data_IF_841806073093
#
_entry.id   IF_841806073093
#
_cell.length_a   1.000
_cell.length_b   1.000
_cell.length_c   1.000
_cell.angle_alpha   90.00
_cell.angle_beta   90.00
_cell.angle_gamma   90.00
#
_symmetry.space_group_name_H-M   'P 1'
#
loop_
_entity.id
_entity.type
_entity.pdbx_description
1 polymer ?
#
# COMPACT_ATOMS: atom_id res chain seq x y z
N UNK A 1 -5.51 -19.15 -16.59
CA UNK A 1 -5.80 -18.10 -16.23
C UNK A 1 -5.38 -17.62 -15.32
N UNK A 2 -5.27 -17.10 -15.48
CA UNK A 2 -5.13 -16.42 -15.24
C UNK A 2 -6.29 -15.60 -15.01
N UNK A 3 -6.49 -15.51 -15.50
CA UNK A 3 -6.93 -14.13 -15.05
C UNK A 3 -7.43 -13.87 -13.69
N UNK A 4 -7.92 -14.81 -13.38
CA UNK A 4 -7.99 -14.63 -11.93
C UNK A 4 -7.12 -13.53 -11.18
N UNK A 5 -7.23 -12.15 -10.62
CA UNK A 5 -6.34 -11.73 -9.83
C UNK A 5 -6.31 -13.04 -8.52
N UNK A 6 -5.55 -12.91 -8.08
CA UNK A 6 -4.97 -13.25 -6.70
C UNK A 6 -4.10 -12.96 -6.30
N UNK A 7 -4.03 -13.60 -4.59
CA UNK A 7 -3.00 -13.35 -3.65
C UNK A 7 -1.71 -13.39 -4.45
N UNK A 8 -1.53 -13.63 -5.52
CA UNK A 8 -0.11 -13.92 -5.93
C UNK A 8 -0.17 -12.67 -6.85
N UNK A 9 -0.70 -12.48 -7.28
CA UNK A 9 -0.87 -10.77 -7.90
C UNK A 9 -0.06 -9.63 -6.98
N UNK A 10 -1.22 -9.91 -5.70
CA UNK A 10 -0.20 -9.02 -4.51
C UNK A 10 0.87 -9.13 -3.74
N UNK A 11 1.03 -10.36 -4.09
CA UNK A 11 2.27 -10.65 -3.77
C UNK A 11 3.49 -10.33 -4.27
N UNK A 12 3.10 -10.16 -5.85
CA UNK A 12 3.81 -10.22 -6.96
C UNK A 12 4.53 -7.99 -6.48
N UNK A 13 3.38 -7.88 -6.20
CA UNK A 13 3.67 -6.48 -5.98
C UNK A 13 4.08 -5.94 -4.96
N UNK A 14 4.24 -6.53 -3.91
CA UNK A 14 4.83 -6.27 -2.42
C UNK A 14 6.78 -6.58 -2.67
N UNK A 15 6.41 -8.06 -3.54
CA UNK A 15 7.91 -8.36 -4.22
C UNK A 15 8.66 -7.46 -4.95
N UNK A 16 8.34 -7.10 -5.71
CA UNK A 16 8.81 -5.95 -6.63
C UNK A 16 9.09 -4.59 -6.03
N UNK A 17 8.24 -4.18 -4.72
CA UNK A 17 8.53 -3.16 -4.21
C UNK A 17 10.08 -2.61 -3.67
N UNK A 18 11.27 -1.62 -4.73
CA UNK A 18 12.16 -1.76 -3.95
C UNK A 18 12.27 -0.36 -3.57
N UNK A 19 11.69 0.22 -2.68
CA UNK A 19 11.19 1.08 -1.83
C UNK A 19 10.89 1.40 -0.25
N UNK A 20 11.05 1.73 0.35
CA UNK A 20 11.10 2.18 1.66
C UNK A 20 9.68 1.70 2.00
N UNK A 21 8.70 2.08 1.22
CA UNK A 21 6.92 1.67 1.73
C UNK A 21 6.52 1.77 0.20
N UNK A 22 5.23 0.93 0.57
CA UNK A 22 4.51 0.53 -0.51
C UNK A 22 2.98 1.18 -0.16
N UNK A 23 2.10 2.14 -0.80
CA UNK A 23 1.32 2.87 -0.72
C UNK A 23 -0.06 2.02 -1.69
N UNK A 24 -0.69 1.46 -1.12
CA UNK A 24 -2.16 1.52 -2.29
C UNK A 24 -3.08 2.62 -2.13
N UNK A 25 -3.36 3.25 -3.23
CA UNK A 25 -4.33 4.88 -3.27
C UNK A 25 -5.58 4.14 -4.12
N UNK A 26 -6.46 5.36 -4.45
CA UNK A 26 -7.16 5.00 -5.47
C UNK A 26 -7.36 6.90 -6.10
N UNK A 27 -7.70 7.23 -7.03
CA UNK A 27 -7.46 8.13 -7.82
C UNK A 27 -7.66 9.58 -7.08
N UNK A 28 -8.93 9.60 -6.29
CA UNK A 28 -8.88 11.09 -5.42
C UNK A 28 -9.37 10.28 -3.96
N UNK A 29 -8.06 10.69 -3.22
CA UNK A 29 -8.11 10.52 -1.56
C UNK A 29 -7.05 11.34 -1.22
N UNK A 30 -7.65 12.13 -0.42
CA UNK A 30 -6.97 13.65 0.05
C UNK A 30 -6.19 12.57 1.56
N UNK A 31 -6.28 11.23 1.88
CA UNK A 31 -5.44 11.08 3.32
C UNK A 31 -4.13 10.35 2.38
N UNK A 32 -5.02 10.08 1.31
CA UNK A 32 -3.23 9.23 0.42
C UNK A 32 -2.03 10.44 0.37
N UNK A 33 -2.63 11.35 -0.06
CA UNK A 33 -1.88 12.89 -0.28
C UNK A 33 -1.05 12.97 1.43
N UNK A 34 -1.67 12.76 2.74
CA UNK A 34 -1.47 12.86 3.63
C UNK A 34 -0.06 11.87 3.91
N UNK A 35 -0.34 10.78 3.42
CA UNK A 35 0.89 9.66 3.67
C UNK A 35 1.72 10.17 3.45
N UNK A 36 1.76 10.81 1.86
CA UNK A 36 2.50 10.78 1.34
C UNK A 36 3.54 11.78 1.62
N UNK A 37 3.05 13.26 2.22
CA UNK A 37 3.82 13.74 2.96
C UNK A 37 4.28 13.67 4.03
N UNK A 38 3.77 12.79 4.63
CA UNK A 38 4.28 11.77 5.94
C UNK A 38 5.17 11.42 5.54
N UNK A 39 5.54 10.92 4.34
CA UNK A 39 6.65 9.83 3.89
C UNK A 39 7.95 10.87 3.45
N UNK A 40 7.30 11.86 3.15
CA UNK A 40 8.54 12.51 2.41
C UNK A 40 9.39 13.71 3.40
N UNK A 41 8.60 14.21 4.45
CA UNK A 41 9.13 14.93 5.74
C UNK A 41 9.86 14.13 6.48
N UNK A 42 9.72 12.47 6.09
CA UNK A 42 10.81 11.81 7.03
C UNK A 42 11.60 11.09 6.10
N UNK A 43 12.12 11.43 5.11
CA UNK A 43 12.88 11.25 4.31
C UNK A 43 12.70 9.93 3.47
N UNK A 44 11.56 9.23 3.34
CA UNK A 44 11.29 7.66 3.28
C UNK A 44 10.84 7.58 1.80
N UNK A 45 11.16 6.62 1.06
CA UNK A 45 10.89 6.23 -0.23
C UNK A 45 9.61 5.76 0.05
N UNK A 46 8.78 5.62 -1.35
CA UNK A 46 7.29 5.03 -1.74
C UNK A 46 6.98 4.43 -2.97
N UNK A 47 5.98 3.64 -3.24
CA UNK A 47 5.62 2.98 -4.34
C UNK A 47 4.43 3.34 -4.25
N UNK A 48 3.73 4.14 -4.99
CA UNK A 48 2.38 4.43 -4.95
C UNK A 48 1.92 2.94 -6.18
N UNK A 49 0.50 2.26 -5.65
CA UNK A 49 -0.29 1.41 -6.61
C UNK A 49 -1.38 1.95 -6.66
N UNK A 50 -2.07 2.47 -7.42
CA UNK A 50 -3.50 3.21 -7.73
C UNK A 50 -4.33 2.18 -7.59
N UNK A 51 -5.39 1.56 -6.95
CA UNK A 51 -6.05 0.34 -6.65
C UNK A 51 -6.87 0.52 -8.21
N UNK A 52 -7.53 1.82 -8.20
CA UNK A 52 -8.49 1.46 -9.30
C UNK A 52 -8.02 1.24 -11.08
N UNK A 53 -6.61 1.16 -10.93
CA UNK A 53 -5.67 0.66 -12.38
C UNK A 53 -5.72 -0.46 -12.51
N UNK A 54 -6.07 -1.31 -11.55
CA UNK A 54 -6.04 -2.98 -11.08
C UNK A 54 -7.39 -3.57 -10.87
N UNK A 55 -8.07 -4.35 -11.55
CA UNK A 55 -9.53 -5.31 -11.43
C UNK A 55 -8.94 -6.05 -10.12
N UNK A 56 -9.98 -6.19 -9.52
CA UNK A 56 -10.16 -7.12 -8.18
C UNK A 56 -9.02 -6.78 -7.06
N UNK A 57 -7.79 -5.92 -7.43
CA UNK A 57 -6.95 -5.83 -6.16
C UNK A 57 -7.04 -5.18 -5.26
N UNK A 58 -8.35 -4.48 -5.08
CA UNK A 58 -8.37 -3.95 -3.55
C UNK A 58 -9.02 -5.05 -3.17
N UNK A 59 -10.14 -5.64 -3.08
CA UNK A 59 -10.39 -6.95 -2.59
C UNK A 59 -9.70 -7.84 -2.18
N UNK A 60 -8.38 -8.20 -2.97
CA UNK A 60 -6.94 -8.79 -2.50
C UNK A 60 -6.65 -8.22 -1.34
N UNK A 61 -6.42 -6.64 -1.22
CA UNK A 61 -6.08 -6.20 0.11
C UNK A 61 -6.79 -5.97 1.31
N UNK A 62 -8.00 -5.78 1.01
CA UNK A 62 -9.43 -6.38 1.82
C UNK A 62 -8.85 -7.30 2.69
N UNK A 63 -8.64 -8.34 1.93
CA UNK A 63 -8.62 -9.67 2.44
C UNK A 63 -7.45 -10.42 2.93
N UNK A 64 -6.49 -9.62 2.42
CA UNK A 64 -4.96 -10.04 3.36
C UNK A 64 -4.60 -8.99 4.49
N UNK A 65 -5.22 -8.17 4.73
CA UNK A 65 -5.06 -6.93 5.53
C UNK A 65 -6.55 -6.92 6.39
N UNK A 66 -7.32 -6.70 6.15
CA UNK A 66 -8.73 -6.35 6.93
C UNK A 66 -9.35 -4.74 6.67
N UNK A 67 -8.20 -3.84 5.84
CA UNK A 67 -8.20 -2.72 5.84
C UNK A 67 -9.19 -2.37 4.60
N UNK A 68 -10.40 -1.76 4.87
CA UNK A 68 -11.09 -1.24 3.71
C UNK A 68 -10.52 -0.03 3.12
N UNK A 69 -9.84 0.80 3.79
CA UNK A 69 -9.78 2.34 3.20
C UNK A 69 -8.63 2.53 2.85
N UNK A 70 -8.52 3.54 1.83
CA UNK A 70 -7.60 3.93 1.80
C UNK A 70 -6.54 5.18 2.09
N UNK A 71 -5.63 5.24 2.21
CA UNK A 71 -4.41 4.78 1.79
C UNK A 71 -4.11 3.03 2.57
N UNK A 72 -3.59 2.08 2.00
CA UNK A 72 -3.03 0.81 2.51
C UNK A 72 -1.68 1.04 2.77
N UNK A 73 -1.07 1.18 3.66
CA UNK A 73 0.54 1.04 3.63
C UNK A 73 1.19 0.22 4.38
N UNK A 74 2.53 0.01 3.55
CA UNK A 74 3.45 -1.01 4.29
C UNK A 74 4.29 -1.03 4.43
N UNK A 75 5.22 -1.04 5.35
CA UNK A 75 6.31 -0.71 5.30
C UNK A 75 7.69 -1.94 5.11
N UNK A 76 8.24 -1.61 4.44
CA UNK A 76 8.93 -3.12 3.24
C UNK A 76 10.30 -2.83 3.93
N UNK A 77 10.52 -1.82 4.42
CA UNK A 77 12.24 -1.72 5.10
C UNK A 77 13.16 -2.98 5.78
N UNK A 78 12.24 -3.83 6.62
CA UNK A 78 12.59 -5.18 7.13
C UNK A 78 12.58 -6.60 5.98
N UNK A 79 12.68 -7.77 6.60
CA UNK A 79 12.76 -8.61 5.77
C UNK A 79 12.10 -9.24 5.10
N UNK A 80 10.46 -8.55 5.93
CA UNK A 80 8.88 -9.20 5.43
C UNK A 80 8.19 -7.65 5.65
N UNK A 81 7.47 -7.88 4.75
CA UNK A 81 6.52 -6.55 4.52
C UNK A 81 5.88 -6.29 6.30
N UNK A 82 5.15 -5.12 6.80
CA UNK A 82 4.58 -4.93 8.15
C UNK A 82 3.33 -4.02 7.34
N UNK A 83 2.11 -4.40 7.34
CA UNK A 83 1.45 -3.79 7.52
C UNK A 83 1.37 -2.40 8.28
N UNK A 84 0.93 -1.44 8.05
CA UNK A 84 0.86 -0.66 8.57
C UNK A 84 -0.41 -0.03 9.39
N UNK A 85 -0.96 0.30 8.16
CA UNK A 85 -2.21 0.78 8.03
C UNK A 85 -2.75 2.08 7.28
N UNK A 86 -3.69 2.58 7.58
CA UNK A 86 -4.31 4.29 6.82
C UNK A 86 -3.07 5.05 7.58
N UNK A 87 -3.11 6.54 7.16
CA UNK A 87 -2.92 7.85 6.93
C UNK A 87 -2.86 8.00 8.65
N UNK A 88 -3.07 7.89 9.43
CA UNK A 88 -3.43 8.23 10.92
C UNK A 88 -2.43 7.03 11.36
N UNK A 89 -2.42 5.71 11.12
CA UNK A 89 -1.43 5.03 11.97
C UNK A 89 0.24 5.23 11.48
N UNK A 90 -0.07 5.60 9.75
CA UNK A 90 1.39 5.85 9.72
C UNK A 90 2.23 7.08 10.09
N UNK A 91 1.39 8.32 10.51
CA UNK A 91 1.38 9.24 11.36
C UNK A 91 2.73 8.73 12.47
N UNK A 92 1.94 7.84 13.10
CA UNK A 92 1.98 7.60 14.79
C UNK A 92 3.64 6.51 14.55
N UNK A 93 3.39 5.70 13.39
CA UNK A 93 4.57 4.99 13.40
C UNK A 93 5.76 5.20 12.91
N UNK A 94 5.80 6.32 11.86
CA UNK A 94 6.82 6.97 11.40
C UNK A 94 7.20 8.28 12.65
#
# INVERSE_FOLDING_TARGET
MRGAVSLSQLHEIIEETGTDFLVFTQTICPYCTRAFRTLDAKGLSYTEVNLDNFEGLRQMVVKETGHRTVPGVFDMRGDEPIFVGGSDHLMEYV
#
